data_IF_477948015351
#
_entry.id   IF_477948015351
#
_cell.length_a   1.000
_cell.length_b   1.000
_cell.length_c   1.000
_cell.angle_alpha   90.00
_cell.angle_beta   90.00
_cell.angle_gamma   90.00
#
_symmetry.space_group_name_H-M   'P 1'
#
loop_
_entity.id
_entity.type
_entity.pdbx_description
1 polymer ?
#
# COMPACT_ATOMS: atom_id res chain seq x y z
N UNK A 1 1.80 1.66 -0.41
CA UNK A 1 0.51 2.30 -0.85
C UNK A 1 0.13 3.66 -0.35
N UNK A 2 0.33 5.00 -1.41
CA UNK A 2 -0.08 5.83 -1.04
C UNK A 2 -0.74 6.69 -2.36
N UNK A 3 -1.08 8.06 -2.44
CA UNK A 3 -1.37 9.05 -3.31
C UNK A 3 -0.65 10.20 -3.93
N UNK A 4 0.96 9.62 -3.62
CA UNK A 4 1.67 10.60 -4.12
C UNK A 4 1.92 11.62 -5.82
N UNK A 5 0.76 11.22 -6.58
CA UNK A 5 -0.17 11.59 -7.65
C UNK A 5 -0.59 13.05 -7.34
N UNK A 6 -1.18 12.76 -5.97
CA UNK A 6 -1.96 14.03 -5.53
C UNK A 6 -1.17 14.65 -4.42
N UNK A 7 -0.86 14.38 -3.21
CA UNK A 7 -0.32 14.19 -1.83
C UNK A 7 0.89 14.23 -2.41
N UNK A 8 1.53 14.90 -3.17
CA UNK A 8 3.21 15.23 -3.29
C UNK A 8 4.05 15.22 -2.32
N UNK A 9 3.63 15.76 -1.38
CA UNK A 9 5.08 16.48 -0.35
C UNK A 9 4.98 15.21 0.73
N UNK A 10 3.45 15.11 1.34
CA UNK A 10 3.10 14.26 2.27
C UNK A 10 3.61 12.54 2.00
N UNK A 11 2.74 12.10 1.13
CA UNK A 11 2.71 11.16 0.11
C UNK A 11 4.16 10.89 -0.59
N UNK A 12 4.73 11.60 -1.46
CA UNK A 12 6.08 11.93 -1.77
C UNK A 12 7.00 12.11 -0.88
N UNK A 13 7.22 12.35 0.48
CA UNK A 13 8.23 11.92 1.39
C UNK A 13 8.03 10.06 1.74
N UNK A 14 6.83 9.93 2.13
CA UNK A 14 7.01 8.57 2.18
C UNK A 14 7.09 7.81 1.65
N UNK A 15 7.11 8.03 -0.26
CA UNK A 15 7.22 7.22 -1.14
C UNK A 15 9.08 6.79 -1.25
N UNK A 16 9.63 7.89 -1.16
CA UNK A 16 10.89 8.06 -1.11
C UNK A 16 11.42 7.82 -0.01
N UNK A 17 10.71 8.13 1.36
CA UNK A 17 11.44 6.82 2.08
C UNK A 17 11.46 5.75 2.38
N UNK A 18 10.39 5.09 1.67
CA UNK A 18 10.14 3.90 1.72
C UNK A 18 11.13 3.13 0.62
N UNK A 19 11.34 3.67 -0.73
CA UNK A 19 12.24 3.48 -1.76
C UNK A 19 13.89 3.63 -1.21
N UNK A 20 14.45 4.14 -0.45
CA UNK A 20 15.39 4.65 0.28
C UNK A 20 15.71 3.51 1.18
N UNK A 21 15.07 3.26 1.93
CA UNK A 21 14.72 1.87 2.84
C UNK A 21 14.76 0.10 1.82
N UNK A 22 14.51 0.42 0.84
CA UNK A 22 14.02 -0.48 0.27
C UNK A 22 16.04 -1.27 -0.23
N UNK A 23 16.92 -0.36 -0.40
CA UNK A 23 17.99 -0.58 -1.49
C UNK A 23 18.69 -1.21 -0.10
N UNK A 24 18.65 -1.32 1.36
CA UNK A 24 19.21 -2.10 2.50
C UNK A 24 18.45 -3.29 2.21
N UNK A 25 17.69 -3.60 1.86
CA UNK A 25 16.74 -5.14 2.14
C UNK A 25 17.05 -5.57 0.16
N UNK A 26 17.88 -6.02 -0.51
CA UNK A 26 17.53 -6.14 -1.76
C UNK A 26 16.71 -7.48 -2.03
N UNK A 27 17.14 -8.61 -0.95
CA UNK A 27 16.17 -9.61 -1.12
C UNK A 27 14.83 -9.59 -1.17
N UNK A 28 14.01 -8.56 -0.34
CA UNK A 28 12.58 -8.06 -0.80
C UNK A 28 12.44 -7.04 -1.85
N UNK A 29 11.16 -7.44 -2.72
CA UNK A 29 10.91 -7.13 -3.96
C UNK A 29 9.97 -5.99 -3.27
N UNK A 30 10.51 -4.53 -4.05
CA UNK A 30 9.62 -3.39 -3.43
C UNK A 30 8.65 -3.05 -4.46
N UNK A 31 7.69 -2.81 -4.24
CA UNK A 31 6.18 -2.34 -5.30
C UNK A 31 5.90 -1.39 -4.77
N UNK A 32 5.49 0.07 -5.76
CA UNK A 32 4.42 1.13 -5.39
C UNK A 32 3.22 0.72 -5.77
N UNK A 33 1.95 1.64 -5.39
CA UNK A 33 0.74 1.42 -5.90
C UNK A 33 0.08 2.47 -5.42
N UNK A 34 -0.62 3.05 -6.22
CA UNK A 34 -1.44 3.93 -5.91
C UNK A 34 -3.14 3.51 -4.80
N UNK A 35 -3.46 4.10 -4.02
CA UNK A 35 -4.67 3.74 -3.75
C UNK A 35 -5.94 3.35 -3.94
N UNK A 36 -6.55 3.96 -5.01
CA UNK A 36 -7.28 3.79 -6.16
C UNK A 36 -7.28 1.97 -6.53
N UNK A 37 -5.93 2.54 -7.10
CA UNK A 37 -5.46 0.95 -7.35
C UNK A 37 -5.43 -0.24 -7.01
N UNK A 38 -5.08 -0.19 -5.36
CA UNK A 38 -4.66 -1.18 -4.75
C UNK A 38 -6.45 -1.62 -3.99
N UNK A 39 -7.03 -0.39 -3.69
CA UNK A 39 -8.40 -1.26 -3.70
C UNK A 39 -9.21 -1.99 -4.48
N UNK A 40 -8.91 -1.69 -5.96
CA UNK A 40 -9.46 -2.47 -6.97
C UNK A 40 -8.42 -3.86 -7.41
N UNK A 41 -7.26 -3.94 -6.90
CA UNK A 41 -6.35 -5.04 -7.22
C UNK A 41 -6.79 -6.20 -5.67
N UNK A 42 -7.09 -5.50 -4.47
CA UNK A 42 -7.33 -6.08 -3.57
C UNK A 42 -9.07 -7.01 -3.39
N UNK A 43 -9.84 -6.35 -4.30
CA UNK A 43 -11.06 -7.46 -4.54
C UNK A 43 -11.15 -7.72 -5.81
N UNK A 44 -10.16 -7.75 -6.45
CA UNK A 44 -10.00 -8.59 -8.11
C UNK A 44 -9.22 -10.09 -7.97
N UNK A 45 -8.01 -9.56 -7.10
CA UNK A 45 -7.15 -10.62 -7.14
C UNK A 45 -6.44 -10.05 -5.71
N UNK A 46 -6.54 -10.02 -4.61
CA UNK A 46 -5.94 -9.91 -3.51
C UNK A 46 -5.00 -11.29 -3.18
N UNK A 47 -4.73 -12.20 -3.82
CA UNK A 47 -3.32 -13.13 -3.74
C UNK A 47 -2.19 -12.92 -4.35
N UNK A 48 -2.58 -11.74 -4.63
CA UNK A 48 -0.54 -10.70 -5.37
C UNK A 48 0.07 -10.37 -4.69
N UNK A 49 -1.04 -9.78 -2.96
CA UNK A 49 -0.48 -8.87 -1.82
C UNK A 49 0.30 -10.35 -1.22
N UNK A 50 1.61 -9.83 -0.50
CA UNK A 50 2.42 -10.50 0.65
C UNK A 50 2.24 -9.50 1.67
N UNK A 51 3.42 -8.80 1.58
CA UNK A 51 2.93 -7.14 2.88
C UNK A 51 3.13 -5.82 2.34
N UNK A 52 1.83 -5.43 3.06
CA UNK A 52 1.61 -3.79 2.63
C UNK A 52 1.51 -2.91 3.43
N UNK A 53 2.75 -2.04 3.07
CA UNK A 53 2.92 -0.65 4.27
C UNK A 53 2.03 0.57 3.67
N UNK A 54 1.18 1.48 4.98
CA UNK A 54 1.01 2.42 4.44
C UNK A 54 0.39 3.79 5.13
N UNK A 55 0.27 4.75 4.79
CA UNK A 55 0.29 5.75 5.95
C UNK A 55 -1.32 5.53 6.89
N UNK A 56 -1.12 5.98 7.92
CA UNK A 56 -2.57 5.65 8.89
C UNK A 56 -3.73 5.33 8.02
N UNK A 57 -4.40 6.70 7.36
CA UNK A 57 -5.50 7.10 6.90
C UNK A 57 -5.91 6.13 5.60
N UNK A 58 -5.22 5.01 5.21
CA UNK A 58 -5.14 4.36 4.10
C UNK A 58 -5.53 3.37 4.22
N UNK A 59 -4.08 2.82 5.49
CA UNK A 59 -4.19 1.43 6.39
C UNK A 59 -5.82 1.40 7.22
N UNK A 60 -6.67 2.36 7.94
CA UNK A 60 -7.65 2.14 8.13
C UNK A 60 -9.05 2.21 7.27
N UNK A 61 -8.31 2.72 6.03
CA UNK A 61 -9.49 1.80 4.66
C UNK A 61 -9.05 0.61 3.87
N UNK A 62 -7.94 0.52 4.09
CA UNK A 62 -7.59 -1.28 3.36
C UNK A 62 -7.87 -2.25 4.63
N UNK A 63 -7.85 -2.06 5.74
CA UNK A 63 -7.86 -3.08 6.75
C UNK A 63 -9.51 -3.55 7.09
N UNK A 64 -10.24 -2.54 6.67
CA UNK A 64 -11.77 -2.30 6.69
C UNK A 64 -12.00 -3.21 5.61
N UNK A 65 -11.74 -3.04 3.97
CA UNK A 65 -11.67 -3.98 3.07
C UNK A 65 -11.14 -5.35 2.93
N UNK A 66 -10.02 -5.49 3.82
CA UNK A 66 -9.47 -6.75 3.61
C UNK A 66 -10.70 -7.88 4.51
N UNK A 67 -10.66 -6.86 6.29
CA UNK A 67 -11.71 -7.80 6.44
C UNK A 67 -13.05 -8.49 6.01
N UNK A 68 -13.78 -7.42 5.36
CA UNK A 68 -15.13 -7.35 4.41
C UNK A 68 -14.49 -8.67 3.56
N UNK A 69 -12.91 -9.10 2.78
CA UNK A 69 -13.15 -10.19 1.71
C UNK A 69 -12.68 -11.32 2.42
N UNK A 70 -12.29 -11.48 3.47
CA UNK A 70 -12.30 -12.33 4.69
C UNK A 70 -13.76 -13.19 5.60
N UNK A 71 -14.52 -12.15 5.34
CA UNK A 71 -15.77 -12.68 5.81
C UNK A 71 -16.34 -11.67 6.82
N UNK A 72 -15.77 -10.64 7.26
CA UNK A 72 -16.09 -9.98 8.75
C UNK A 72 -14.44 -9.62 9.17
N UNK A 73 -14.64 -8.09 10.22
CA UNK A 73 -13.78 -8.24 11.23
C UNK A 73 -14.38 -8.96 12.40
#
# INVERSE_FOLDING_TARGET
VHKANIMKLGDGLFLRCCEEISELYPKVKFESMIIDNCCMQLISNPHQFDVMVMPNLYGNIIDNLAAGLVGGA
#
